data_IF_499036167934
#
_entry.id   IF_499036167934
#
_cell.length_a   1.000
_cell.length_b   1.000
_cell.length_c   1.000
_cell.angle_alpha   90.00
_cell.angle_beta   90.00
_cell.angle_gamma   90.00
#
_symmetry.space_group_name_H-M   'P 1'
#
loop_
_entity.id
_entity.type
_entity.pdbx_description
1 polymer ?
#
# COMPACT_ATOMS: atom_id res chain seq x y z
N UNK A 1 26.46 4.61 -1.53
CA UNK A 1 24.80 5.30 -1.51
C UNK A 1 24.48 3.35 -0.64
N UNK A 2 24.17 2.57 -1.16
CA UNK A 2 23.20 0.85 -0.15
C UNK A 2 24.45 1.20 0.66
N UNK A 3 25.87 1.17 1.43
CA UNK A 3 25.96 0.97 2.72
C UNK A 3 25.54 2.31 3.68
N UNK A 4 25.66 3.56 3.23
CA UNK A 4 24.98 4.41 3.84
C UNK A 4 23.26 4.18 4.39
N UNK A 5 22.24 4.03 3.69
CA UNK A 5 20.71 3.40 3.36
C UNK A 5 21.15 2.04 4.91
N UNK A 6 22.02 1.19 4.56
CA UNK A 6 22.47 0.20 5.69
C UNK A 6 22.43 0.70 6.94
N UNK A 7 23.18 1.66 7.19
CA UNK A 7 23.56 2.04 8.56
C UNK A 7 22.42 2.85 8.99
N UNK A 8 21.72 3.61 8.38
CA UNK A 8 20.94 4.34 8.84
C UNK A 8 19.73 3.51 9.16
N UNK A 9 19.39 2.42 8.24
CA UNK A 9 18.20 1.07 8.97
C UNK A 9 18.44 0.62 10.04
N UNK A 10 19.80 0.26 10.53
CA UNK A 10 20.20 -0.59 11.40
C UNK A 10 20.16 0.24 12.66
N UNK A 11 20.27 1.89 12.71
CA UNK A 11 19.87 2.77 13.79
C UNK A 11 18.10 2.72 14.13
N UNK A 12 17.60 2.89 13.00
CA UNK A 12 16.31 3.34 13.12
C UNK A 12 15.28 2.02 13.19
N UNK A 13 16.27 0.83 13.24
CA UNK A 13 15.83 -0.31 14.03
C UNK A 13 14.09 -0.33 15.39
N UNK A 14 14.72 0.59 15.69
CA UNK A 14 13.78 0.84 17.13
C UNK A 14 12.68 1.69 17.00
N UNK A 15 12.54 2.27 15.89
CA UNK A 15 11.58 3.16 15.45
C UNK A 15 10.53 2.47 13.85
N UNK A 16 10.30 1.63 14.48
CA UNK A 16 9.73 0.27 13.77
C UNK A 16 8.09 0.97 14.18
N UNK A 17 7.41 1.15 12.49
CA UNK A 17 6.10 1.19 12.63
C UNK A 17 5.32 -0.51 12.92
N UNK A 18 4.18 -0.73 13.83
CA UNK A 18 3.36 -1.78 13.96
C UNK A 18 3.02 -2.54 12.47
N UNK A 19 3.80 -4.17 12.90
CA UNK A 19 3.24 -4.82 11.78
C UNK A 19 2.27 -5.85 12.03
N UNK A 20 1.65 -6.18 10.78
CA UNK A 20 0.36 -6.99 11.03
C UNK A 20 0.46 -8.33 10.12
N UNK A 21 0.21 -9.30 11.05
CA UNK A 21 0.05 -10.36 10.63
C UNK A 21 -1.53 -10.33 8.94
N UNK A 22 -1.63 -9.88 7.36
CA UNK A 22 -2.15 -9.87 6.78
C UNK A 22 -3.21 -11.01 6.99
N UNK A 23 -3.32 -12.38 7.09
CA UNK A 23 -4.18 -12.82 6.88
C UNK A 23 -5.30 -12.21 8.42
N UNK A 24 -4.64 -12.27 9.28
CA UNK A 24 -5.68 -12.00 10.35
C UNK A 24 -6.40 -11.04 10.43
N UNK A 25 -6.19 -9.78 9.36
CA UNK A 25 -6.56 -8.53 9.20
C UNK A 25 -7.62 -8.71 7.70
N UNK A 26 -7.57 -9.63 7.30
CA UNK A 26 -9.17 -10.03 6.01
C UNK A 26 -10.01 -9.70 6.63
N UNK A 27 -10.23 -10.40 8.03
CA UNK A 27 -12.29 -10.04 8.18
C UNK A 27 -12.29 -8.91 8.70
N UNK A 28 -11.03 -8.14 9.31
CA UNK A 28 -11.60 -6.44 9.46
C UNK A 28 -11.59 -5.55 8.06
N UNK A 29 -10.90 -6.03 7.03
CA UNK A 29 -11.06 -5.11 6.17
C UNK A 29 -12.60 -5.60 5.06
N UNK A 30 -12.62 -7.05 5.19
CA UNK A 30 -13.83 -7.12 4.71
C UNK A 30 -15.16 -6.56 5.37
N UNK A 31 -15.19 -6.29 6.69
CA UNK A 31 -16.74 -5.22 7.32
C UNK A 31 -15.87 -3.90 6.90
N UNK A 32 -15.20 -3.32 6.68
CA UNK A 32 -14.60 -2.17 6.51
C UNK A 32 -15.21 -1.78 5.10
N UNK A 33 -15.07 -2.59 4.11
CA UNK A 33 -14.83 -2.58 2.93
C UNK A 33 -17.12 -2.58 2.88
N UNK A 34 -17.33 -3.00 3.55
CA UNK A 34 -19.41 -3.54 3.70
C UNK A 34 -19.25 -1.96 3.94
N UNK A 35 -18.81 -1.11 5.32
CA UNK A 35 -19.27 -0.21 5.98
C UNK A 35 -18.66 1.28 4.60
N UNK A 36 -17.70 1.13 4.28
CA UNK A 36 -17.60 1.99 3.05
C UNK A 36 -18.52 1.82 2.18
N UNK A 37 -18.96 1.44 2.08
CA UNK A 37 -20.23 0.59 1.08
C UNK A 37 -19.21 0.19 -0.44
N UNK A 38 -18.59 -0.46 0.02
CA UNK A 38 -17.48 -1.08 -1.31
C UNK A 38 -18.75 -2.51 -1.42
N UNK A 39 -19.07 -2.89 -2.80
CA UNK A 39 -19.39 -3.70 -2.96
C UNK A 39 -18.82 -5.02 -3.85
N UNK A 40 -18.27 -6.15 -3.18
CA UNK A 40 -18.02 -7.30 -3.82
C UNK A 40 -18.86 -8.10 -3.85
N UNK A 41 -18.96 -8.64 -5.23
CA UNK A 41 -19.73 -9.72 -6.11
C UNK A 41 -18.74 -10.74 -6.47
N UNK A 42 -19.60 -12.18 -5.92
CA UNK A 42 -18.82 -13.39 -6.19
C UNK A 42 -17.17 -13.62 -6.06
N UNK A 43 -16.59 -13.12 -5.83
CA UNK A 43 -15.67 -12.92 -5.17
C UNK A 43 -15.42 -13.15 -3.90
N UNK A 44 -13.82 -13.88 -3.51
CA UNK A 44 -13.21 -13.94 -2.11
C UNK A 44 -11.83 -13.64 -2.04
N UNK A 45 -11.52 -13.47 -0.81
CA UNK A 45 -10.09 -13.32 -0.82
C UNK A 45 -9.41 -14.67 -0.27
N UNK A 46 -8.44 -14.50 -1.11
CA UNK A 46 -7.51 -16.24 -1.45
C UNK A 46 -5.92 -15.73 -0.95
N UNK A 47 -4.94 -16.27 -0.52
CA UNK A 47 -3.41 -16.99 -0.35
C UNK A 47 -3.58 -17.92 -1.61
N UNK A 48 -2.51 -17.29 -2.95
CA UNK A 48 -2.34 -17.87 -4.30
C UNK A 48 -0.84 -18.38 -3.69
N UNK A 49 -0.23 -19.33 -3.13
CA UNK A 49 1.36 -19.38 -2.67
C UNK A 49 2.20 -18.38 -3.08
N UNK A 50 2.99 -18.31 -3.45
CA UNK A 50 3.80 -17.36 -3.54
C UNK A 50 3.48 -15.75 -4.39
N UNK A 51 2.37 -15.92 -4.88
CA UNK A 51 1.98 -14.60 -5.02
C UNK A 51 1.11 -13.98 -4.24
N UNK A 52 1.10 -14.91 -2.65
CA UNK A 52 0.31 -13.65 -2.00
C UNK A 52 -1.05 -13.54 -1.95
N UNK A 53 -1.41 -13.09 -1.17
CA UNK A 53 -3.22 -12.75 -1.10
C UNK A 53 -4.10 -12.26 -2.59
N UNK A 54 -4.74 -12.84 -3.03
CA UNK A 54 -5.51 -12.39 -4.16
C UNK A 54 -7.04 -12.39 -3.92
N UNK A 55 -7.54 -12.25 -5.23
CA UNK A 55 -9.33 -12.10 -5.63
C UNK A 55 -9.12 -13.47 -6.25
N UNK A 56 -10.46 -14.74 -5.39
CA UNK A 56 -11.29 -15.59 -6.12
C UNK A 56 -12.35 -15.75 -6.56
N UNK A 57 -12.60 -16.37 -8.16
CA UNK A 57 -14.43 -16.04 -7.91
C UNK A 57 -14.96 -17.73 -7.07
N UNK A 58 -16.09 -17.30 -6.76
CA UNK A 58 -16.56 -18.50 -5.83
C UNK A 58 -18.02 -18.86 -6.94
N UNK A 59 -18.09 -18.34 -7.88
CA UNK A 59 -19.31 -18.63 -9.04
C UNK A 59 -18.69 -18.10 -10.80
N UNK A 60 -19.13 -19.15 -11.53
CA UNK A 60 -18.96 -18.82 -12.65
C UNK A 60 -19.30 -16.97 -12.95
N UNK A 61 -18.29 -16.33 -13.87
CA UNK A 61 -18.30 -14.99 -14.44
C UNK A 61 -18.82 -14.82 -15.42
N UNK A 62 -19.82 -14.28 -15.92
CA UNK A 62 -19.70 -13.66 -17.08
C UNK A 62 -18.81 -12.56 -17.93
N UNK A 63 -18.72 -12.73 -19.12
CA UNK A 63 -18.01 -11.63 -19.69
C UNK A 63 -19.45 -9.91 -19.07
N UNK A 64 -18.90 -8.76 -18.43
CA UNK A 64 -19.40 -7.57 -18.85
C UNK A 64 -20.08 -7.89 -16.89
N UNK A 65 -19.95 -8.80 -16.44
CA UNK A 65 -19.94 -8.87 -14.80
C UNK A 65 -19.53 -8.02 -14.14
N UNK A 66 -20.07 -7.28 -13.24
CA UNK A 66 -19.87 -5.83 -12.32
C UNK A 66 -19.27 -7.21 -10.67
N UNK A 67 -18.48 -7.06 -10.54
CA UNK A 67 -17.42 -7.72 -9.90
C UNK A 67 -17.23 -6.97 -8.63
N UNK A 68 -16.83 -5.90 -8.46
CA UNK A 68 -16.08 -4.91 -7.66
C UNK A 68 -16.69 -3.16 -7.71
N UNK A 69 -17.24 -2.78 -7.04
CA UNK A 69 -17.71 -1.13 -6.98
C UNK A 69 -16.89 -0.54 -6.01
N UNK A 70 -16.26 0.75 -6.12
CA UNK A 70 -15.16 0.97 -5.02
C UNK A 70 -15.92 2.98 -4.80
N UNK A 71 -16.21 3.04 -4.42
CA UNK A 71 -16.79 4.72 -3.95
C UNK A 71 -15.46 5.74 -4.12
N UNK A 72 -15.62 6.77 -4.47
CA UNK A 72 -14.86 7.45 -4.36
C UNK A 72 -14.20 7.90 -2.75
N UNK A 73 -15.09 7.77 -1.81
CA UNK A 73 -14.65 8.08 -0.24
C UNK A 73 -14.12 7.51 0.24
N UNK A 74 -13.67 6.12 -0.67
CA UNK A 74 -12.84 5.31 0.39
C UNK A 74 -11.49 4.85 -0.63
N UNK A 75 -11.08 6.03 -1.51
CA UNK A 75 -9.78 5.92 -1.98
C UNK A 75 -8.82 6.87 -1.45
N UNK A 76 -7.74 6.81 -1.22
CA UNK A 76 -6.83 7.31 -1.06
C UNK A 76 -5.58 8.09 -2.55
N UNK A 77 -5.99 9.08 -2.45
CA UNK A 77 -4.84 9.85 -3.29
C UNK A 77 -4.48 11.15 -3.00
N UNK A 78 -3.96 11.43 -4.34
CA UNK A 78 -3.38 13.09 -4.26
C UNK A 78 -4.59 14.44 -3.39
N UNK A 79 -5.88 13.75 -3.61
CA UNK A 79 -6.94 14.96 -3.73
C UNK A 79 -6.83 14.83 -1.72
N UNK A 80 -7.30 13.65 -1.14
CA UNK A 80 -7.26 13.26 -0.10
C UNK A 80 -6.22 13.95 0.93
N UNK A 81 -4.83 13.50 0.46
CA UNK A 81 -3.36 14.10 0.53
C UNK A 81 -3.18 15.73 0.92
N UNK A 82 -4.19 16.07 -0.22
CA UNK A 82 -4.02 17.92 0.09
C UNK A 82 -4.67 18.61 0.78
N UNK A 83 -6.09 17.85 1.28
CA UNK A 83 -6.96 18.15 2.56
C UNK A 83 -6.49 17.43 3.68
N UNK A 84 -5.86 16.71 3.50
CA UNK A 84 -5.21 16.27 5.49
C UNK A 84 -4.26 17.24 5.64
N UNK A 85 -4.12 16.74 6.91
CA UNK A 85 -2.91 17.59 7.97
C UNK A 85 -1.59 17.53 6.87
N UNK A 86 -1.32 17.17 6.45
CA UNK A 86 -0.22 17.52 4.81
C UNK A 86 -0.51 18.49 3.91
N UNK A 87 -1.79 19.22 3.87
CA UNK A 87 -2.25 20.19 3.14
C UNK A 87 -1.20 21.56 3.17
N UNK A 88 -1.09 22.15 4.15
CA UNK A 88 0.17 22.72 4.41
C UNK A 88 1.39 22.43 3.89
N UNK A 89 1.73 21.68 4.64
CA UNK A 89 3.03 21.21 3.76
C UNK A 89 2.98 20.82 2.41
N UNK A 90 2.12 20.30 1.58
CA UNK A 90 2.11 20.17 0.51
C UNK A 90 2.50 21.51 -0.46
N UNK A 91 1.67 22.66 0.33
CA UNK A 91 1.39 23.90 0.03
C UNK A 91 2.79 24.64 -0.12
N UNK A 92 3.80 23.97 0.44
CA UNK A 92 5.46 25.00 1.09
C UNK A 92 6.14 24.14 0.15
N UNK A 93 6.22 22.52 -0.20
CA UNK A 93 7.32 21.81 -0.43
C UNK A 93 7.39 22.03 -2.08
N UNK A 94 7.53 22.34 -2.67
CA UNK A 94 7.94 22.44 -4.52
C UNK A 94 7.85 21.10 -4.78
N UNK A 95 8.22 20.20 -4.25
CA UNK A 95 8.55 18.78 -4.13
C UNK A 95 7.16 18.03 -4.37
N UNK A 96 6.55 18.20 -3.42
CA UNK A 96 5.33 17.37 -3.25
C UNK A 96 4.15 18.05 -3.86
N UNK A 97 4.26 19.60 -4.08
CA UNK A 97 3.19 20.13 -5.17
C UNK A 97 2.98 19.34 -6.76
N UNK A 98 4.84 18.73 -7.10
CA UNK A 98 4.59 18.44 -8.69
C UNK A 98 4.83 17.43 -8.42
N UNK A 99 5.34 16.44 -7.38
CA UNK A 99 5.59 14.94 -7.40
C UNK A 99 4.14 14.39 -6.33
N UNK A 100 2.96 14.15 -7.07
CA UNK A 100 1.71 13.74 -6.44
C UNK A 100 2.24 12.53 -6.13
N UNK A 101 3.05 11.06 -6.46
CA UNK A 101 3.68 10.26 -6.16
C UNK A 101 4.22 10.14 -4.67
N UNK A 102 5.06 11.29 -4.38
CA UNK A 102 5.70 11.62 -3.15
C UNK A 102 5.04 11.83 -2.27
N UNK A 103 3.73 12.95 -2.52
CA UNK A 103 3.03 13.53 -1.92
C UNK A 103 1.72 12.29 -1.09
N UNK A 104 1.92 11.51 -2.16
CA UNK A 104 0.51 10.53 -1.86
C UNK A 104 1.17 9.56 -0.89
N UNK A 105 2.67 8.74 -1.07
CA UNK A 105 3.30 7.83 0.01
C UNK A 105 3.94 8.87 0.91
N UNK A 106 3.39 10.12 1.28
CA UNK A 106 3.63 10.48 2.50
C UNK A 106 2.43 10.54 3.27
N UNK A 107 1.48 10.85 3.24
CA UNK A 107 -0.45 10.38 2.92
C UNK A 107 -0.37 8.91 3.67
N UNK A 108 0.07 8.06 3.06
CA UNK A 108 0.14 6.42 3.17
C UNK A 108 1.04 6.74 4.52
N UNK A 109 1.97 7.04 4.77
CA UNK A 109 3.07 6.57 5.81
C UNK A 109 2.17 7.62 6.88
N UNK A 110 1.67 8.42 7.26
CA UNK A 110 0.60 8.81 8.10
C UNK A 110 -0.33 8.42 8.23
N UNK A 111 -1.04 8.21 7.41
CA UNK A 111 -2.51 7.27 7.49
C UNK A 111 -2.19 6.23 7.99
N UNK A 112 -1.01 5.85 7.89
CA UNK A 112 -0.48 4.22 8.46
C UNK A 112 -0.05 4.61 10.32
N UNK A 113 0.30 5.58 10.15
CA UNK A 113 0.99 6.21 11.65
C UNK A 113 -0.19 6.20 12.59
N UNK A 114 -1.26 7.11 11.95
CA UNK A 114 -2.46 6.91 12.63
C UNK A 114 -3.40 5.80 13.06
N UNK A 115 -3.60 5.55 14.54
CA UNK A 115 -4.39 4.71 14.98
C UNK A 115 -6.05 4.82 14.75
N UNK A 116 -6.76 6.09 14.81
CA UNK A 116 -7.96 6.79 14.42
C UNK A 116 -8.48 6.52 12.25
N UNK A 117 -7.19 6.46 11.75
CA UNK A 117 -7.39 6.64 10.02
C UNK A 117 -8.61 6.01 9.69
N UNK A 118 -9.48 6.28 8.96
CA UNK A 118 -10.78 6.03 8.73
C UNK A 118 -10.24 4.57 7.67
N UNK A 119 -8.73 4.42 7.00
CA UNK A 119 -8.54 3.77 5.97
C UNK A 119 -7.48 2.67 6.84
N UNK A 120 -7.22 2.49 8.22
CA UNK A 120 -6.27 1.48 8.92
C UNK A 120 -6.89 -0.04 8.24
N UNK A 121 -8.04 -0.50 8.33
CA UNK A 121 -7.92 -1.68 7.66
C UNK A 121 -7.65 -1.93 6.70
N UNK A 122 -7.41 -1.11 5.47
CA UNK A 122 -7.03 -1.18 4.22
C UNK A 122 -5.28 -1.43 4.46
N UNK A 123 -5.23 0.14 5.19
CA UNK A 123 -3.33 0.16 5.24
C UNK A 123 -2.72 -1.69 6.05
N UNK A 124 -3.74 -1.88 6.52
CA UNK A 124 -3.01 -3.20 7.77
C UNK A 124 -3.16 -4.35 7.08
N UNK A 125 -3.98 -4.36 5.59
CA UNK A 125 -3.99 -5.89 4.99
C UNK A 125 -2.74 -5.27 3.94
N UNK A 126 -1.97 -4.41 3.18
CA UNK A 126 -1.08 -4.40 2.82
C UNK A 126 0.13 -5.13 2.99
N UNK A 127 0.99 -5.38 2.14
CA UNK A 127 1.96 -6.11 1.80
C UNK A 127 3.11 -5.68 2.81
N UNK A 128 4.35 -5.79 3.51
CA UNK A 128 4.95 -5.57 4.34
C UNK A 128 6.28 -5.65 3.67
N UNK A 129 6.94 -6.19 2.35
CA UNK A 129 7.75 -6.19 1.52
C UNK A 129 7.19 -6.19 -0.07
N UNK A 130 7.89 -5.87 -0.83
CA UNK A 130 7.54 -5.54 -2.18
C UNK A 130 8.80 -6.33 -3.12
N UNK A 131 8.79 -7.19 -4.00
CA UNK A 131 9.97 -7.76 -4.70
C UNK A 131 10.30 -6.18 -6.15
N UNK A 132 10.44 -5.30 -5.69
CA UNK A 132 10.43 -4.28 -6.39
C UNK A 132 12.64 -3.97 -6.08
N UNK A 133 13.31 -3.32 -7.53
CA UNK A 133 14.18 -3.58 -7.33
C UNK A 133 15.01 -2.56 -5.86
N UNK A 134 14.22 -1.75 -5.04
CA UNK A 134 14.78 -0.79 -3.76
C UNK A 134 14.69 -2.25 -2.97
N UNK A 135 14.14 -3.31 -2.78
CA UNK A 135 14.58 -4.44 -1.87
C UNK A 135 15.24 -5.51 -2.38
N UNK A 136 16.07 -5.17 -3.41
CA UNK A 136 17.32 -5.97 -3.95
C UNK A 136 18.15 -6.20 -2.85
N UNK A 137 18.78 -7.48 -2.98
CA UNK A 137 20.08 -7.70 -2.20
C UNK A 137 21.08 -7.18 -3.34
N UNK A 138 22.76 -6.28 -2.63
CA UNK A 138 23.33 -6.47 -3.56
C UNK A 138 23.95 -7.30 -4.56
N UNK A 139 23.75 -8.34 -4.62
CA UNK A 139 23.96 -9.71 -5.17
C UNK A 139 23.04 -9.29 -6.57
N UNK A 140 21.56 -9.37 -6.00
CA UNK A 140 21.16 -9.37 -7.17
C UNK A 140 21.12 -7.84 -8.19
N UNK A 141 21.13 -6.95 -7.78
CA UNK A 141 21.22 -5.82 -8.31
C UNK A 141 22.79 -5.70 -8.81
N UNK A 142 24.17 -6.91 -8.69
CA UNK A 142 24.57 -6.98 -9.57
C UNK A 142 24.34 -7.85 -10.46
N UNK A 143 23.63 -8.87 -10.31
CA UNK A 143 22.97 -9.76 -11.27
C UNK A 143 22.35 -9.04 -12.65
N UNK A 144 22.04 -7.73 -12.47
CA UNK A 144 21.76 -6.90 -13.41
C UNK A 144 22.49 -6.31 -14.48
N UNK A 145 23.82 -6.13 -13.89
CA UNK A 145 24.91 -5.50 -14.33
C UNK A 145 25.48 -6.38 -16.02
N UNK A 146 25.11 -4.95 -16.90
CA UNK A 146 24.95 -5.26 -18.65
C UNK A 146 24.06 -5.35 -18.93
N UNK A 147 23.18 -5.43 -18.49
CA UNK A 147 21.54 -4.87 -19.05
C UNK A 147 21.41 -3.72 -18.95
N UNK A 148 19.94 -3.58 -19.72
CA UNK A 148 19.33 -2.17 -20.27
C UNK A 148 18.58 -1.09 -18.79
N UNK A 149 18.43 -2.41 -18.02
CA UNK A 149 17.76 -2.37 -16.97
C UNK A 149 18.64 -1.18 -15.32
N UNK A 150 19.60 -1.56 -15.55
CA UNK A 150 20.39 -0.74 -14.62
C UNK A 150 21.16 0.64 -14.95
#
# INVERSE_FOLDING_TARGET
MHQLVQKILQIEEEISLPRYNREDQIEPFLKWLKEKGIEINNLEIKKFGELGLGLCAVKDLAQSDQLIVVPENAMISENTARNSYLGSLIKRDPILQHMGNISLSLHVLGEYANSQSTWQPYLRILPLSYDTTLYFTPEQVHGLKGSPAL
#
